data_IF_669459078887
#
_entry.id   IF_669459078887
#
_cell.length_a   1.000
_cell.length_b   1.000
_cell.length_c   1.000
_cell.angle_alpha   90.00
_cell.angle_beta   90.00
_cell.angle_gamma   90.00
#
_symmetry.space_group_name_H-M   'P 1'
#
loop_
_entity.id
_entity.type
_entity.pdbx_description
1 polymer ?
#
# COMPACT_ATOMS: atom_id res chain seq x y z
N UNK A 1 6.89 0.81 -20.19
CA UNK A 1 5.76 -0.50 -19.60
C UNK A 1 4.79 -0.24 -19.10
N UNK A 2 3.33 -0.41 -19.78
CA UNK A 2 2.05 -0.04 -19.35
C UNK A 2 2.04 -0.97 -18.22
N UNK A 3 1.65 -0.60 -16.74
CA UNK A 3 1.44 -1.02 -15.94
C UNK A 3 -0.16 -2.08 -16.75
N UNK A 4 0.36 -3.34 -16.29
CA UNK A 4 -0.94 -4.31 -16.26
C UNK A 4 -2.21 -4.03 -14.86
N UNK A 5 -3.34 -3.65 -15.16
CA UNK A 5 -4.00 -3.41 -14.09
C UNK A 5 -5.52 -4.60 -13.86
N UNK A 6 -5.84 -4.71 -12.42
CA UNK A 6 -6.41 -5.73 -12.46
C UNK A 6 -7.73 -4.47 -12.58
N UNK A 7 -9.11 -5.39 -13.01
CA UNK A 7 -10.14 -4.67 -13.35
C UNK A 7 -10.58 -4.41 -11.59
N UNK A 8 -10.10 -5.10 -10.83
CA UNK A 8 -10.68 -4.76 -9.29
C UNK A 8 -10.47 -3.83 -9.11
N UNK A 9 -11.47 -2.72 -7.73
CA UNK A 9 -11.28 -1.77 -7.25
C UNK A 9 -10.63 -1.85 -6.29
N UNK A 10 -9.98 -0.75 -5.55
CA UNK A 10 -9.47 -1.24 -4.35
C UNK A 10 -10.59 -1.84 -2.89
N UNK A 11 -12.12 -1.19 -3.06
CA UNK A 11 -12.93 -2.07 -2.70
C UNK A 11 -13.29 -3.30 -2.60
N UNK A 12 -12.84 -3.47 -4.38
CA UNK A 12 -13.23 -5.19 -4.64
C UNK A 12 -12.02 -6.16 -3.90
N UNK A 13 -10.55 -5.50 -3.84
CA UNK A 13 -9.86 -6.30 -3.56
C UNK A 13 -9.80 -6.17 -1.58
N UNK A 14 -10.87 -5.24 -1.35
CA UNK A 14 -11.27 -5.32 0.37
C UNK A 14 -12.09 -6.01 0.36
N UNK A 15 -12.98 -6.60 0.06
CA UNK A 15 -13.72 -7.74 0.09
C UNK A 15 -13.07 -9.25 0.01
N UNK A 16 -12.21 -9.21 -0.93
CA UNK A 16 -11.80 -10.48 -1.79
C UNK A 16 -10.91 -10.75 -0.39
N UNK A 17 -10.25 -9.26 0.29
CA UNK A 17 -8.92 -10.40 1.76
C UNK A 17 -9.77 -10.31 2.35
N UNK A 18 -11.40 -9.92 3.00
CA UNK A 18 -12.17 -10.61 3.58
C UNK A 18 -12.34 -11.84 3.65
N UNK A 19 -12.86 -12.08 2.21
CA UNK A 19 -13.26 -13.74 1.88
C UNK A 19 -12.11 -14.70 2.19
N UNK A 20 -10.96 -14.39 1.90
CA UNK A 20 -9.56 -15.36 1.91
C UNK A 20 -9.60 -15.23 3.26
N UNK A 21 -9.96 -14.83 3.90
CA UNK A 21 -9.29 -14.39 5.49
C UNK A 21 -10.80 -15.64 6.39
N UNK A 22 -12.12 -15.31 5.97
CA UNK A 22 -13.26 -16.20 5.86
C UNK A 22 -12.64 -17.77 5.87
N UNK A 23 -12.88 -17.83 4.33
CA UNK A 23 -12.30 -19.28 4.38
C UNK A 23 -11.66 -20.28 4.73
N UNK A 24 -10.40 -19.18 5.73
CA UNK A 24 -9.56 -19.89 6.35
C UNK A 24 -9.68 -19.67 7.82
N UNK A 25 -11.07 -19.12 8.21
CA UNK A 25 -11.25 -19.06 9.40
C UNK A 25 -10.01 -18.28 10.31
N UNK A 26 -9.54 -17.18 9.69
CA UNK A 26 -8.09 -16.42 10.04
C UNK A 26 -8.85 -15.10 11.21
N UNK A 27 -10.11 -15.03 11.15
CA UNK A 27 -10.57 -13.34 11.88
C UNK A 27 -10.33 -13.78 13.47
N UNK A 28 -10.42 -14.90 13.99
CA UNK A 28 -10.11 -14.59 15.29
C UNK A 28 -8.92 -14.37 15.65
N UNK A 29 -7.75 -14.28 14.39
CA UNK A 29 -6.49 -13.87 14.81
C UNK A 29 -5.99 -12.43 14.20
N UNK A 30 -7.34 -11.84 13.61
CA UNK A 30 -7.05 -10.50 12.91
C UNK A 30 -7.39 -9.32 14.08
N UNK A 31 -7.34 -9.34 15.47
CA UNK A 31 -7.67 -8.03 16.31
C UNK A 31 -6.48 -7.27 15.61
N UNK A 32 -7.13 -5.73 15.80
CA UNK A 32 -5.97 -4.67 14.98
C UNK A 32 -4.55 -4.55 15.66
N UNK A 33 -4.03 -5.21 16.94
CA UNK A 33 -2.80 -5.32 17.38
C UNK A 33 -2.05 -5.82 16.56
N UNK A 34 -2.87 -6.90 16.94
CA UNK A 34 -2.06 -8.27 15.72
C UNK A 34 -1.76 -7.83 14.69
N UNK A 35 -2.72 -7.45 13.63
CA UNK A 35 -2.16 -6.30 12.09
C UNK A 35 -1.68 -5.83 12.08
N UNK A 36 -1.60 -4.55 13.29
CA UNK A 36 -0.26 -3.56 13.43
C UNK A 36 1.03 -4.20 13.17
N UNK A 37 0.75 -5.23 14.06
CA UNK A 37 2.35 -5.96 14.24
C UNK A 37 2.95 -6.58 13.12
N UNK A 38 1.94 -7.38 12.55
CA UNK A 38 2.41 -8.17 10.95
C UNK A 38 2.52 -6.61 10.23
N UNK A 39 1.74 -5.73 10.02
CA UNK A 39 1.90 -4.81 9.38
C UNK A 39 3.46 -4.00 9.28
N UNK A 40 4.36 -3.98 10.77
CA UNK A 40 5.15 -3.38 11.00
C UNK A 40 6.38 -4.09 10.49
N UNK A 41 6.03 -5.73 10.50
CA UNK A 41 7.06 -6.51 10.21
C UNK A 41 7.30 -6.44 8.46
N UNK A 42 6.01 -6.29 8.10
CA UNK A 42 5.76 -6.40 6.73
C UNK A 42 7.04 -5.03 6.06
N UNK A 43 6.60 -4.45 6.51
CA UNK A 43 7.56 -2.60 6.53
C UNK A 43 9.12 -2.99 7.11
N UNK A 44 8.91 -4.10 8.04
CA UNK A 44 10.33 -4.03 8.07
C UNK A 44 11.03 -5.25 7.45
N UNK A 45 10.88 -5.60 6.35
CA UNK A 45 11.25 -6.44 5.20
C UNK A 45 11.26 -5.69 4.39
N UNK A 46 10.64 -4.86 4.18
CA UNK A 46 10.55 -3.92 3.15
C UNK A 46 12.09 -3.22 2.59
N UNK A 47 12.18 -2.50 4.25
CA UNK A 47 13.17 -1.68 4.48
C UNK A 47 14.73 -2.15 4.55
N UNK A 48 14.44 -3.99 4.52
CA UNK A 48 16.15 -4.83 4.49
C UNK A 48 15.95 -4.37 3.20
N UNK A 49 15.06 -4.29 1.68
CA UNK A 49 15.13 -4.21 0.67
C UNK A 49 16.07 -2.89 0.34
N UNK A 50 15.92 -2.15 0.80
CA UNK A 50 16.37 -0.57 0.35
C UNK A 50 17.32 -0.09 1.37
N UNK A 51 17.20 -0.28 2.51
CA UNK A 51 18.48 0.42 3.73
C UNK A 51 19.80 0.32 2.72
N UNK A 52 20.06 -0.81 2.30
CA UNK A 52 21.72 -0.31 1.69
C UNK A 52 22.00 -0.15 0.57
N UNK A 53 21.04 0.17 -0.16
CA UNK A 53 21.39 0.88 -1.18
C UNK A 53 21.58 2.83 -1.13
N UNK A 54 22.54 3.07 -1.66
CA UNK A 54 22.78 4.39 -1.78
C UNK A 54 21.24 5.18 -2.51
N UNK A 55 20.83 6.31 -2.64
CA UNK A 55 19.69 6.78 -3.02
C UNK A 55 19.97 7.07 -4.84
N UNK A 56 21.22 6.82 -5.18
CA UNK A 56 21.50 6.81 -6.66
C UNK A 56 20.82 6.07 -7.19
N UNK A 57 21.25 4.19 -6.34
CA UNK A 57 21.09 3.24 -7.08
C UNK A 57 19.83 2.98 -6.71
N UNK A 58 19.31 3.49 -5.65
CA UNK A 58 17.76 3.29 -5.10
C UNK A 58 17.01 3.75 -6.63
N UNK A 59 17.39 5.14 -7.29
CA UNK A 59 16.61 5.54 -8.68
C UNK A 59 16.92 4.56 -9.86
N UNK A 60 17.62 3.01 -9.66
CA UNK A 60 18.13 2.85 -11.29
C UNK A 60 17.96 1.18 -10.44
N UNK A 61 16.69 0.91 -10.07
CA UNK A 61 16.61 -0.85 -9.48
C UNK A 61 17.12 -1.70 -10.45
N UNK A 62 17.62 -2.81 -10.11
CA UNK A 62 17.24 -3.83 -10.77
C UNK A 62 15.78 -4.54 -10.90
N UNK A 63 15.78 -5.40 -12.14
CA UNK A 63 14.16 -6.11 -12.00
C UNK A 63 13.95 -6.95 -11.17
N UNK A 64 15.55 -7.61 -10.64
CA UNK A 64 14.92 -8.46 -8.87
C UNK A 64 14.61 -7.41 -7.87
N UNK A 65 15.39 -6.30 -7.75
CA UNK A 65 15.00 -5.37 -6.68
C UNK A 65 13.75 -5.08 -6.66
N UNK A 66 13.22 -4.64 -7.91
CA UNK A 66 11.85 -4.14 -7.95
C UNK A 66 10.89 -5.18 -7.80
N UNK A 67 11.24 -6.31 -8.01
CA UNK A 67 10.03 -7.53 -7.76
C UNK A 67 9.95 -7.88 -6.24
N UNK A 68 11.41 -7.67 -5.69
CA UNK A 68 11.48 -8.02 -4.03
C UNK A 68 10.20 -6.73 -3.59
N UNK A 69 10.51 -5.58 -3.84
CA UNK A 69 9.95 -4.76 -3.45
C UNK A 69 8.49 -4.49 -4.00
N UNK A 70 8.23 -5.12 -5.07
CA UNK A 70 7.17 -5.04 -5.55
C UNK A 70 5.84 -6.33 -4.37
N UNK A 71 6.70 -7.35 -4.00
CA UNK A 71 6.09 -8.32 -3.51
C UNK A 71 5.78 -7.96 -1.77
N UNK A 72 6.76 -6.98 -1.34
CA UNK A 72 6.67 -6.73 0.03
C UNK A 72 5.47 -5.33 0.19
N UNK A 73 5.76 -4.41 -0.53
CA UNK A 73 4.12 -3.32 -1.26
C UNK A 73 2.53 -4.20 -1.00
N UNK A 74 2.59 -5.47 -1.53
CA UNK A 74 1.55 -6.06 -1.88
C UNK A 74 1.16 -6.39 -0.76
N UNK A 75 2.04 -7.11 0.18
CA UNK A 75 1.88 -7.97 1.78
C UNK A 75 1.67 -6.56 2.32
N UNK A 76 2.43 -5.29 2.34
CA UNK A 76 2.03 -4.04 3.43
C UNK A 76 0.61 -4.15 3.13
N UNK A 77 0.27 -3.81 1.78
CA UNK A 77 -1.03 -3.44 1.42
C UNK A 77 -2.51 -4.59 1.62
N UNK A 78 -1.77 -5.81 1.65
CA UNK A 78 -2.78 -6.86 2.60
C UNK A 78 -3.16 -6.43 3.76
N UNK A 79 -2.28 -6.61 4.79
CA UNK A 79 -2.16 -6.61 6.07
C UNK A 79 -3.15 -4.80 6.24
N UNK A 80 -2.68 -3.80 5.19
CA UNK A 80 -3.55 -2.20 5.86
C UNK A 80 -4.97 -2.83 5.34
N UNK A 81 -5.16 -3.63 4.24
CA UNK A 81 -6.76 -4.08 3.84
C UNK A 81 -7.59 -4.97 5.24
N UNK A 82 -6.33 -5.91 5.56
CA UNK A 82 -7.15 -6.57 6.75
C UNK A 82 -7.59 -5.45 7.84
N UNK A 83 -6.29 -4.61 8.51
CA UNK A 83 -6.80 -4.21 9.56
C UNK A 83 -7.96 -2.97 9.46
N UNK A 84 -8.59 -2.38 8.09
CA UNK A 84 -9.54 -1.88 7.53
C UNK A 84 -10.68 -2.44 8.12
N UNK A 85 -10.72 -4.08 6.95
CA UNK A 85 -11.65 -4.85 7.80
C UNK A 85 -12.23 -5.60 9.46
N UNK A 86 -10.67 -5.18 9.81
CA UNK A 86 -11.11 -5.04 11.61
C UNK A 86 -11.48 -4.29 11.94
N UNK A 87 -11.37 -3.04 11.59
CA UNK A 87 -11.68 -1.98 12.24
C UNK A 87 -13.06 -1.60 11.65
N UNK A 88 -13.29 -1.82 10.77
CA UNK A 88 -14.10 -1.94 10.16
C UNK A 88 -14.29 -0.30 9.45
N UNK A 89 -13.98 -0.31 8.62
CA UNK A 89 -13.81 1.41 7.46
C UNK A 89 -13.42 0.58 6.55
N UNK A 90 -13.64 1.39 5.41
CA UNK A 90 -13.16 1.52 3.70
C UNK A 90 -12.44 2.17 3.73
N UNK A 91 -11.01 1.45 3.54
CA UNK A 91 -9.52 1.56 2.93
C UNK A 91 -9.60 3.03 1.84
N UNK A 92 -10.18 2.52 0.97
CA UNK A 92 -10.29 3.40 -0.52
C UNK A 92 -11.01 5.44 0.09
N UNK A 93 -11.95 4.96 0.67
CA UNK A 93 -12.74 6.37 1.34
C UNK A 93 -11.85 6.74 2.39
N UNK A 94 -10.86 6.19 3.28
CA UNK A 94 -10.25 6.74 4.13
C UNK A 94 -8.52 7.59 3.96
N UNK A 95 -8.70 6.67 2.46
CA UNK A 95 -6.93 7.37 1.50
C UNK A 95 -7.76 9.04 1.17
N UNK A 96 -9.14 8.88 0.37
CA UNK A 96 -9.91 9.56 -0.07
C UNK A 96 -9.71 10.86 0.78
N UNK A 97 -10.50 10.48 1.93
CA UNK A 97 -10.75 11.77 3.07
C UNK A 97 -8.85 12.73 2.86
N UNK A 98 -8.32 11.76 3.32
CA UNK A 98 -6.47 11.64 3.72
C UNK A 98 -5.65 12.80 2.87
N UNK A 99 -6.49 12.44 1.70
CA UNK A 99 -5.76 13.22 0.49
C UNK A 99 -6.51 14.52 0.40
N UNK A 100 -7.16 14.77 0.78
CA UNK A 100 -8.41 16.07 0.75
C UNK A 100 -7.24 17.00 2.12
N UNK A 101 -7.20 16.11 3.46
CA UNK A 101 -6.60 17.12 4.33
C UNK A 101 -5.32 17.16 4.07
N UNK A 102 -4.37 16.40 3.33
CA UNK A 102 -2.97 16.42 3.29
C UNK A 102 -3.05 17.71 2.32
N UNK A 103 -3.76 18.00 1.19
CA UNK A 103 -3.73 18.48 0.07
C UNK A 103 -3.85 20.33 1.07
N UNK A 104 -4.90 20.39 1.54
CA UNK A 104 -4.92 21.53 2.39
C UNK A 104 -3.94 21.98 2.51
N UNK A 105 -3.12 21.60 3.65
CA UNK A 105 -1.94 21.40 4.18
C UNK A 105 -0.87 21.53 3.74
N UNK A 106 -0.18 20.93 2.57
CA UNK A 106 0.88 20.86 1.58
C UNK A 106 -0.18 21.47 0.29
N UNK A 107 0.03 22.79 0.14
CA UNK A 107 -0.07 23.32 -1.59
C UNK A 107 0.75 22.53 -2.19
N UNK A 108 0.33 23.11 -3.61
CA UNK A 108 1.41 22.09 -4.76
C UNK A 108 2.75 23.75 -4.71
N UNK A 109 4.36 22.93 -4.94
CA UNK A 109 5.23 23.67 -4.64
C UNK A 109 4.70 24.45 -5.96
N UNK A 110 5.18 26.05 -5.54
CA UNK A 110 5.18 27.12 -6.67
C UNK A 110 5.94 26.76 -7.92
N UNK A 111 7.51 25.88 -7.77
CA UNK A 111 8.09 25.66 -8.77
C UNK A 111 7.56 24.12 -9.53
N UNK A 112 6.99 23.67 -9.24
CA UNK A 112 6.73 22.27 -9.69
C UNK A 112 6.14 22.76 -10.99
N UNK A 113 6.64 21.52 -11.87
CA UNK A 113 6.12 21.83 -13.48
C UNK A 113 5.05 21.99 -13.54
N UNK A 114 4.92 22.51 -14.78
CA UNK A 114 3.19 22.65 -15.17
C UNK A 114 2.31 21.06 -15.42
N UNK A 115 1.40 20.50 -14.84
CA UNK A 115 0.89 19.29 -15.62
C UNK A 115 0.71 19.23 -17.28
N UNK A 116 1.46 18.25 -17.53
CA UNK A 116 0.79 18.14 -18.91
C UNK A 116 -0.43 17.54 -18.92
N UNK A 117 -1.33 18.40 -20.03
CA UNK A 117 -2.96 18.07 -20.35
C UNK A 117 -2.97 16.39 -20.43
N UNK A 118 -1.97 15.56 -20.75
CA UNK A 118 -2.34 14.29 -21.05
C UNK A 118 -1.73 13.01 -20.05
N UNK A 119 -0.83 13.88 -18.58
CA UNK A 119 -0.55 13.15 -18.08
C UNK A 119 -1.63 12.43 -17.47
#
# INVERSE_FOLDING_TARGET
MPINSSSDTLNDLQARVAAFRDERNWERFHDPKSLAAALGAEVGELLEQVMWLSTEDARSLTPEQAAAIRDEVADISIFALHLANSVGFDLGEAIDDKLKVVAERIPPSQDAPARKADA
#
